data_IF_460470062985
#
_entry.id   IF_460470062985
#
_cell.length_a   1.000
_cell.length_b   1.000
_cell.length_c   1.000
_cell.angle_alpha   90.00
_cell.angle_beta   90.00
_cell.angle_gamma   90.00
#
_symmetry.space_group_name_H-M   'P 1'
#
loop_
_entity.id
_entity.type
_entity.pdbx_description
1 polymer ?
#
# COMPACT_ATOMS: atom_id res chain seq x y z
N UNK A 1 -2.82 1.12 34.92
CA UNK A 1 -3.12 2.40 34.23
C UNK A 1 -3.95 1.56 32.56
N UNK A 2 -5.04 1.83 32.54
CA UNK A 2 -5.86 0.97 31.82
C UNK A 2 -6.09 1.96 30.25
N UNK A 3 -5.16 2.43 29.75
CA UNK A 3 -5.03 2.11 28.27
C UNK A 3 -3.98 1.69 28.01
N UNK A 4 -4.50 0.39 27.44
CA UNK A 4 -3.60 -0.17 25.99
C UNK A 4 -2.92 1.36 25.37
N UNK A 5 -1.58 0.81 24.92
CA UNK A 5 -1.13 1.82 23.70
C UNK A 5 -1.86 1.50 22.70
N UNK A 6 -2.79 2.58 21.75
CA UNK A 6 -3.19 2.28 20.44
C UNK A 6 -1.60 1.70 20.07
N UNK A 7 -1.70 -0.10 19.95
CA UNK A 7 -1.03 -0.60 18.60
C UNK A 7 -1.52 0.20 17.65
N UNK A 8 -0.97 1.16 16.90
CA UNK A 8 -0.74 1.58 15.70
C UNK A 8 0.32 0.14 14.99
N UNK A 9 -0.56 -0.69 15.06
CA UNK A 9 0.34 -1.67 14.27
C UNK A 9 0.66 -1.15 12.82
N UNK A 10 1.76 -0.75 12.36
CA UNK A 10 2.38 0.08 11.32
C UNK A 10 2.05 -1.63 10.27
N UNK A 11 1.78 -1.03 9.44
CA UNK A 11 1.77 -2.23 8.15
C UNK A 11 3.43 -3.01 8.25
N UNK A 12 3.08 -4.63 8.41
CA UNK A 12 4.36 -4.99 8.47
C UNK A 12 5.35 -5.15 7.60
N UNK A 13 4.86 -4.44 6.56
CA UNK A 13 5.74 -4.26 5.27
C UNK A 13 5.74 -3.00 5.13
N UNK A 14 7.04 -2.34 4.61
CA UNK A 14 7.59 -0.77 4.61
C UNK A 14 7.97 -1.35 2.87
N UNK A 15 7.32 -0.95 2.01
CA UNK A 15 7.74 -0.59 0.78
C UNK A 15 8.39 0.71 -0.13
N UNK A 16 8.84 1.16 1.04
CA UNK A 16 9.71 2.71 0.52
C UNK A 16 11.02 1.98 -0.38
N UNK A 17 11.52 1.24 -0.21
CA UNK A 17 12.33 0.39 -1.27
C UNK A 17 12.30 0.67 -2.65
N UNK A 18 10.70 0.08 -3.04
CA UNK A 18 10.61 -0.03 -4.26
C UNK A 18 9.87 1.05 -4.81
N UNK A 19 9.85 2.24 -4.54
CA UNK A 19 9.42 3.54 -5.21
C UNK A 19 10.14 4.49 -5.65
N UNK A 20 10.05 5.03 -6.85
CA UNK A 20 11.14 5.95 -7.03
C UNK A 20 11.28 6.95 -6.51
N UNK A 21 13.09 7.44 -6.15
CA UNK A 21 13.30 8.35 -5.57
C UNK A 21 12.70 10.12 -5.39
N UNK A 22 11.37 10.02 -6.58
CA UNK A 22 10.98 11.04 -6.67
C UNK A 22 9.23 11.02 -6.28
N UNK A 23 9.17 9.78 -5.43
CA UNK A 23 8.27 9.46 -4.94
C UNK A 23 7.19 10.66 -4.45
N UNK A 24 6.21 10.94 -4.49
CA UNK A 24 5.22 12.34 -3.41
C UNK A 24 4.22 11.49 -2.83
N UNK A 25 4.16 11.83 -1.49
CA UNK A 25 2.69 11.24 -1.04
C UNK A 25 0.92 11.44 -1.66
N UNK A 26 0.60 10.83 -1.24
CA UNK A 26 -0.83 11.32 -2.03
C UNK A 26 -1.41 9.83 -2.34
N UNK A 27 -3.14 10.18 -2.59
CA UNK A 27 -4.06 9.12 -3.41
C UNK A 27 -3.16 9.24 -5.02
N UNK A 28 -2.68 7.86 -5.51
CA UNK A 28 -2.62 7.91 -6.86
C UNK A 28 -2.67 6.42 -7.13
N UNK A 29 -1.85 6.52 -8.45
CA UNK A 29 -1.76 5.17 -9.02
C UNK A 29 -0.69 4.11 -8.44
N UNK A 30 -0.69 2.66 -8.59
CA UNK A 30 0.38 2.23 -8.02
C UNK A 30 2.02 2.53 -8.63
N UNK A 31 2.71 2.88 -8.78
CA UNK A 31 3.81 3.52 -9.65
C UNK A 31 4.32 2.07 -9.96
N UNK A 32 4.86 1.92 -11.23
CA UNK A 32 5.10 0.79 -12.09
C UNK A 32 6.17 -0.54 -11.41
N UNK A 33 7.24 0.54 -10.94
CA UNK A 33 8.23 0.45 -10.21
C UNK A 33 7.71 -1.20 -8.66
N UNK A 34 6.67 -0.19 -7.99
CA UNK A 34 6.79 -0.86 -6.91
C UNK A 34 5.52 -2.34 -7.03
N UNK A 35 4.75 -2.16 -8.38
CA UNK A 35 3.61 -3.43 -8.56
C UNK A 35 4.36 -4.82 -8.91
N UNK A 36 5.89 -5.19 -8.68
CA UNK A 36 6.43 -6.11 -8.96
C UNK A 36 6.96 -6.43 -7.39
N UNK A 37 6.99 -5.74 -6.23
CA UNK A 37 7.35 -5.68 -4.83
C UNK A 37 6.20 -5.82 -4.31
N UNK A 38 4.58 -5.71 -4.79
CA UNK A 38 3.69 -5.88 -4.33
C UNK A 38 3.66 -7.50 -4.49
N UNK A 39 3.52 -7.92 -5.99
CA UNK A 39 3.34 -9.20 -6.21
C UNK A 39 4.13 -10.34 -5.19
N UNK A 40 6.01 -9.83 -4.85
CA UNK A 40 6.29 -10.65 -4.48
C UNK A 40 6.21 -10.94 -2.64
N UNK A 41 5.77 -9.95 -2.04
CA UNK A 41 5.14 -9.70 -0.72
C UNK A 41 3.87 -10.48 -0.70
N UNK A 42 3.06 -10.65 -1.79
CA UNK A 42 1.73 -11.34 -1.51
C UNK A 42 0.84 -10.11 -1.04
N UNK A 43 0.71 -8.91 -1.77
CA UNK A 43 -0.08 -7.67 -1.13
C UNK A 43 -0.43 -6.89 -2.51
N UNK A 44 -0.89 -7.74 -3.78
CA UNK A 44 -1.64 -7.30 -4.66
C UNK A 44 -3.07 -7.32 -3.89
N UNK A 45 -4.29 -6.36 -4.37
CA UNK A 45 -5.15 -6.74 -3.75
C UNK A 45 -6.00 -6.99 -4.68
N UNK A 46 -7.62 -7.70 -4.19
CA UNK A 46 -8.53 -8.35 -5.00
C UNK A 46 -9.87 -7.55 -4.99
N UNK A 47 -10.97 -7.64 -5.93
CA UNK A 47 -12.06 -6.87 -5.84
C UNK A 47 -12.89 -7.23 -4.20
N UNK A 48 -12.49 -7.63 -3.48
CA UNK A 48 -13.03 -8.43 -2.04
C UNK A 48 -12.16 -8.19 -0.85
N UNK A 49 -10.78 -7.87 -1.20
CA UNK A 49 -10.02 -7.78 -0.26
C UNK A 49 -8.45 -6.54 -0.59
N UNK A 50 -8.78 -5.72 -0.07
CA UNK A 50 -7.76 -4.48 -0.24
C UNK A 50 -6.53 -4.56 0.84
N UNK A 51 -5.60 -4.62 0.83
CA UNK A 51 -4.33 -4.57 0.84
C UNK A 51 -3.49 -3.43 1.72
N UNK A 52 -2.83 -3.00 2.46
CA UNK A 52 -2.06 -2.56 4.05
C UNK A 52 -0.66 -2.75 4.04
N UNK A 53 -0.33 -1.35 3.45
CA UNK A 53 1.33 -1.53 3.49
C UNK A 53 2.15 -0.01 4.06
N UNK A 54 2.62 0.20 4.62
CA UNK A 54 3.68 1.51 4.13
C UNK A 54 4.42 1.80 3.21
N UNK A 55 4.64 3.06 2.47
CA UNK A 55 5.44 3.38 1.99
C UNK A 55 6.18 4.47 2.83
N UNK A 56 8.02 4.42 3.53
CA UNK A 56 8.50 5.37 3.64
C UNK A 56 8.03 5.45 5.78
N UNK A 57 6.99 4.82 6.33
CA UNK A 57 6.33 4.72 6.87
C UNK A 57 5.37 5.40 7.25
N UNK A 58 4.55 6.23 5.62
CA UNK A 58 3.23 6.54 5.79
C UNK A 58 2.73 5.55 4.83
N UNK A 59 1.39 4.67 5.53
CA UNK A 59 0.40 4.27 5.91
C UNK A 59 -0.64 4.17 4.30
N UNK A 60 -1.21 2.87 3.70
CA UNK A 60 -1.63 3.08 2.57
C UNK A 60 -2.65 1.49 2.77
N UNK A 61 -4.09 1.94 2.08
CA UNK A 61 -4.53 1.15 1.43
C UNK A 61 -4.36 0.66 0.03
N UNK A 62 -4.27 -0.63 -0.49
CA UNK A 62 -4.22 -0.61 -2.25
C UNK A 62 -5.47 -1.12 -2.70
N UNK A 63 -6.41 -0.90 -3.49
CA UNK A 63 -7.42 -1.33 -4.52
C UNK A 63 -7.28 -1.37 -5.32
N UNK A 64 -7.90 -2.94 -6.54
CA UNK A 64 -8.61 -3.00 -8.01
C UNK A 64 -8.97 -1.11 -7.58
N UNK A 65 -8.93 -0.52 -9.22
CA UNK A 65 -9.34 0.71 -9.45
C UNK A 65 -10.49 0.04 -10.33
N UNK A 66 -10.98 1.02 -11.38
CA UNK A 66 -12.34 0.52 -12.20
C UNK A 66 -12.32 -0.60 -12.87
N UNK A 67 -11.47 -0.72 -13.60
CA UNK A 67 -11.26 -1.97 -14.24
C UNK A 67 -11.38 -3.35 -13.41
N UNK A 68 -11.49 -3.37 -12.49
CA UNK A 68 -11.10 -4.85 -11.62
C UNK A 68 -9.92 -5.14 -11.97
N UNK A 69 -8.81 -4.34 -12.53
CA UNK A 69 -7.57 -5.65 -12.93
C UNK A 69 -6.50 -5.06 -12.23
N UNK A 70 -5.64 -6.06 -11.93
CA UNK A 70 -4.00 -5.77 -11.25
C UNK A 70 -3.43 -4.81 -12.25
N UNK A 71 -3.29 -4.68 -13.22
CA UNK A 71 -2.82 -3.31 -14.44
C UNK A 71 -3.49 -1.54 -13.43
N UNK A 72 -4.57 -1.86 -12.97
CA UNK A 72 -5.11 -0.77 -12.26
C UNK A 72 -5.11 -0.69 -11.27
N UNK A 73 -4.56 -0.66 -10.50
CA UNK A 73 -4.29 -0.79 -8.80
C UNK A 73 -4.23 0.66 -8.45
N UNK A 74 -4.65 1.77 -7.06
CA UNK A 74 -4.87 3.09 -6.61
C UNK A 74 -4.21 2.62 -5.32
N UNK A 75 -3.68 3.51 -4.79
CA UNK A 75 -3.17 3.71 -3.50
C UNK A 75 -4.21 4.91 -3.25
N UNK A 76 -4.78 4.57 -1.22
CA UNK A 76 -5.02 5.38 -0.69
C UNK A 76 -4.63 5.90 0.56
N UNK A 77 -4.46 7.05 0.95
CA UNK A 77 -3.62 7.69 2.46
C UNK A 77 -4.67 6.55 3.12
N UNK A 78 -4.15 6.18 4.45
CA UNK A 78 -5.10 6.43 5.76
C UNK A 78 -5.24 7.22 6.65
#
# INVERSE_FOLDING_TARGET
>A
SIFGTPQYTLPVDDLGGFVPPSWQHGNQPVPDDLLPAMYLFDLLPSADKPTNFSIHGVPYTATLGPSGMQSDIYLFLQ
#
